data_IF_664185853630
#
_entry.id   IF_664185853630
#
_cell.length_a   1.000
_cell.length_b   1.000
_cell.length_c   1.000
_cell.angle_alpha   90.00
_cell.angle_beta   90.00
_cell.angle_gamma   90.00
#
_symmetry.space_group_name_H-M   'P 1'
#
loop_
_entity.id
_entity.type
_entity.pdbx_description
1 polymer ?
#
# COMPACT_ATOMS: atom_id res chain seq x y z
N UNK A 1 -2.60 34.14 -9.60
CA UNK A 1 -2.61 34.53 -8.90
C UNK A 1 -1.99 32.69 -8.34
N UNK A 2 -0.80 32.55 -7.72
CA UNK A 2 -0.35 30.65 -6.90
C UNK A 2 -1.13 30.73 -5.85
N UNK A 3 -1.84 29.92 -5.58
CA UNK A 3 -2.21 29.43 -4.31
C UNK A 3 -1.12 28.06 -3.42
N UNK A 4 -1.07 28.22 -2.68
CA UNK A 4 -0.18 26.93 -1.88
C UNK A 4 -0.95 26.33 -0.86
N UNK A 5 -0.88 25.42 -0.52
CA UNK A 5 -1.23 24.58 0.75
C UNK A 5 -0.48 23.80 1.73
N UNK A 6 -0.70 24.02 2.93
CA UNK A 6 0.51 23.05 3.69
C UNK A 6 -0.65 21.80 4.73
N UNK A 7 -0.31 20.99 5.09
CA UNK A 7 -1.00 19.87 5.76
C UNK A 7 -0.63 19.44 7.52
N UNK A 8 -1.24 19.92 8.23
CA UNK A 8 -0.70 19.32 9.63
C UNK A 8 -1.71 18.37 10.28
N UNK A 9 -1.52 17.02 9.68
CA UNK A 9 -2.27 15.70 10.61
C UNK A 9 -1.76 15.95 12.04
N UNK A 10 -0.96 16.23 12.43
CA UNK A 10 -0.78 15.89 14.20
C UNK A 10 -1.74 16.98 14.65
N UNK A 11 -2.38 17.31 13.84
CA UNK A 11 -3.71 18.79 14.39
C UNK A 11 -5.06 17.98 14.42
N UNK A 12 -5.17 16.40 13.83
CA UNK A 12 -6.27 15.67 13.98
C UNK A 12 -6.59 15.18 15.63
N UNK A 13 -7.30 15.49 15.86
CA UNK A 13 -7.46 14.75 17.32
C UNK A 13 -7.48 13.48 17.35
N UNK A 14 -7.00 13.05 18.50
CA UNK A 14 -7.10 11.51 18.83
C UNK A 14 -8.44 10.79 19.02
N UNK A 15 -9.43 11.36 18.86
CA UNK A 15 -11.14 10.64 19.46
C UNK A 15 -11.29 10.88 18.01
N UNK A 16 -11.16 11.43 17.08
CA UNK A 16 -11.98 11.92 15.97
C UNK A 16 -11.86 10.85 15.09
N UNK A 17 -13.85 10.33 14.83
CA UNK A 17 -13.53 9.32 14.00
C UNK A 17 -13.87 9.54 12.88
N UNK A 18 -12.33 9.21 11.90
CA UNK A 18 -11.90 8.74 10.49
C UNK A 18 -13.63 8.80 9.96
N UNK A 19 -13.11 9.27 8.80
CA UNK A 19 -14.40 8.31 7.50
C UNK A 19 -13.58 7.10 7.24
N UNK A 20 -15.12 6.95 6.68
CA UNK A 20 -14.42 5.51 5.40
C UNK A 20 -13.75 5.95 4.23
N UNK A 21 -12.86 4.73 4.03
CA UNK A 21 -12.13 5.03 2.39
C UNK A 21 -12.43 4.37 1.88
N UNK A 22 -12.81 4.07 0.73
CA UNK A 22 -12.56 3.06 -0.42
C UNK A 22 -11.29 3.32 -1.85
N UNK A 23 -10.69 2.49 -1.88
CA UNK A 23 -9.59 2.63 -2.62
C UNK A 23 -10.24 1.76 -4.45
N UNK A 24 -10.16 2.40 -5.23
CA UNK A 24 -10.35 1.57 -5.83
C UNK A 24 -8.85 1.81 -7.07
N UNK A 25 -8.52 0.38 -7.65
CA UNK A 25 -7.97 0.23 -8.41
C UNK A 25 -7.69 -0.43 -9.86
N UNK A 26 -7.78 0.04 -10.75
CA UNK A 26 -8.30 -0.41 -12.10
C UNK A 26 -7.04 -0.63 -13.11
N UNK A 27 -7.19 -1.86 -13.74
CA UNK A 27 -6.33 -2.60 -14.73
C UNK A 27 -6.95 -2.65 -15.90
N UNK A 28 -6.47 -2.93 -17.17
CA UNK A 28 -7.57 -3.66 -18.16
C UNK A 28 -5.97 -4.47 -19.28
N UNK A 29 -4.62 -4.08 -19.20
CA UNK A 29 -3.98 -5.11 -20.19
C UNK A 29 -2.30 -5.67 -19.07
N UNK A 30 -2.43 -6.44 -18.72
CA UNK A 30 -1.12 -7.02 -17.99
C UNK A 30 0.25 -6.84 -18.74
N UNK A 31 0.38 -6.47 -19.95
CA UNK A 31 1.55 -6.55 -21.06
C UNK A 31 1.68 -5.15 -20.65
N UNK A 32 0.66 -4.06 -20.63
CA UNK A 32 1.24 -2.48 -20.11
C UNK A 32 1.25 -1.62 -19.34
N UNK A 33 0.45 -2.86 -18.05
CA UNK A 33 0.16 -2.43 -16.88
C UNK A 33 0.73 -3.96 -15.84
N UNK A 34 2.00 -3.82 -15.55
CA UNK A 34 2.71 -5.49 -15.43
C UNK A 34 1.75 -6.07 -13.97
N UNK A 35 1.39 -7.01 -13.62
CA UNK A 35 0.07 -7.55 -12.75
C UNK A 35 1.18 -7.69 -11.70
N UNK A 36 2.41 -7.72 -11.43
CA UNK A 36 3.53 -7.49 -10.28
C UNK A 36 3.20 -6.20 -9.60
N UNK A 37 3.38 -5.06 -10.71
CA UNK A 37 2.99 -3.88 -10.42
C UNK A 37 1.80 -3.39 -9.91
N UNK A 38 0.90 -4.01 -10.88
CA UNK A 38 -0.46 -3.73 -9.89
C UNK A 38 -0.51 -4.17 -8.62
N UNK A 39 -0.38 -5.76 -8.29
CA UNK A 39 -0.66 -5.67 -7.01
C UNK A 39 0.58 -5.32 -5.73
N UNK A 40 1.96 -4.85 -6.45
CA UNK A 40 2.62 -3.44 -5.49
C UNK A 40 1.75 -2.36 -4.83
N UNK A 41 0.78 -1.99 -6.06
CA UNK A 41 -0.09 -1.28 -6.04
C UNK A 41 -1.37 -1.95 -4.62
N UNK A 42 -1.79 -2.68 -5.14
CA UNK A 42 -2.50 -3.10 -4.11
C UNK A 42 -2.23 -3.37 -2.74
N UNK A 43 -1.02 -3.64 -2.37
CA UNK A 43 -0.89 -3.79 -0.81
C UNK A 43 0.01 -2.65 -0.65
N UNK A 44 0.04 -2.16 -1.19
CA UNK A 44 0.42 -0.47 -0.45
C UNK A 44 -0.92 0.46 -0.32
N UNK A 45 -1.64 0.09 -1.08
CA UNK A 45 -2.85 0.33 -0.62
C UNK A 45 -4.00 -0.11 0.52
N UNK A 46 -3.49 -1.05 0.61
CA UNK A 46 -3.85 -2.27 1.99
C UNK A 46 -2.79 -1.73 3.34
N UNK A 47 -1.77 -1.05 3.22
CA UNK A 47 -0.77 -0.79 3.91
C UNK A 47 -1.00 0.45 4.64
N UNK A 48 -2.16 1.03 3.70
CA UNK A 48 -2.29 2.56 4.64
C UNK A 48 -2.32 3.11 5.60
N UNK A 49 -2.09 3.94 6.37
CA UNK A 49 -2.06 4.53 7.90
C UNK A 49 -3.50 4.71 7.74
N UNK A 50 -4.95 3.81 7.95
CA UNK A 50 -6.08 4.00 8.32
C UNK A 50 -6.70 3.01 9.06
N UNK A 51 -7.65 2.82 9.78
CA UNK A 51 -8.84 2.37 10.17
C UNK A 51 -8.63 1.06 9.57
N UNK A 52 -8.37 -0.19 9.97
CA UNK A 52 -8.46 -1.21 8.73
C UNK A 52 -9.96 -1.76 8.38
N UNK A 53 -11.02 -0.90 9.80
CA UNK A 53 -12.25 -1.18 9.55
C UNK A 53 -13.12 -0.11 8.52
N UNK A 54 -12.07 0.60 8.05
CA UNK A 54 -12.69 1.88 7.17
C UNK A 54 -12.15 2.06 6.35
N UNK A 55 -11.14 1.00 5.97
CA UNK A 55 -10.80 1.18 4.66
C UNK A 55 -10.83 -0.17 3.81
N UNK A 56 -10.99 -0.21 2.51
CA UNK A 56 -11.83 -0.92 1.61
C UNK A 56 -10.71 -0.72 0.45
N UNK A 57 -10.50 -1.38 -0.24
CA UNK A 57 -9.58 -1.79 -1.73
C UNK A 57 -9.98 -2.70 -2.47
N UNK A 58 -10.57 -2.25 -3.47
CA UNK A 58 -11.19 -2.83 -4.75
C UNK A 58 -9.91 -2.79 -5.91
N UNK A 59 -10.16 -3.21 -6.45
CA UNK A 59 -9.30 -4.42 -8.11
C UNK A 59 -10.76 -4.94 -9.03
N UNK A 60 -10.42 -3.62 -10.26
CA UNK A 60 -11.28 -4.02 -11.30
C UNK A 60 -10.46 -4.20 -12.25
N UNK A 61 -10.56 -5.62 -13.02
CA UNK A 61 -9.43 -6.08 -13.94
C UNK A 61 -10.65 -5.57 -14.98
N UNK A 62 -10.46 -4.67 -15.96
CA UNK A 62 -11.37 -4.76 -17.17
C UNK A 62 -11.14 -5.70 -18.59
N UNK A 63 -9.48 -6.45 -18.77
CA UNK A 63 -8.90 -7.17 -19.34
C UNK A 63 -9.36 -8.80 -19.13
N UNK A 64 -9.73 -8.63 -17.93
CA UNK A 64 -10.63 -10.29 -16.99
C UNK A 64 -9.68 -11.32 -17.19
N UNK A 65 -8.09 -10.88 -17.01
CA UNK A 65 -6.79 -11.34 -16.89
C UNK A 65 -6.92 -12.94 -15.60
N UNK A 66 -6.90 -13.92 -16.58
CA UNK A 66 -6.25 -15.29 -15.57
C UNK A 66 -5.53 -15.16 -14.30
N UNK A 67 -4.32 -13.96 -15.20
CA UNK A 67 -2.92 -13.75 -14.55
C UNK A 67 -3.67 -12.94 -13.52
N UNK A 68 -4.09 -12.21 -13.68
CA UNK A 68 -3.97 -11.17 -12.66
C UNK A 68 -5.83 -11.59 -11.36
N UNK A 69 -6.74 -12.38 -11.87
CA UNK A 69 -6.99 -13.51 -10.34
C UNK A 69 -5.94 -13.96 -9.79
N UNK A 70 -4.99 -14.76 -10.07
CA UNK A 70 -3.82 -15.32 -9.79
C UNK A 70 -3.01 -15.10 -8.50
N UNK A 71 -2.36 -13.70 -9.91
CA UNK A 71 -1.86 -12.53 -8.77
C UNK A 71 -2.66 -11.84 -7.75
N UNK A 72 -3.61 -11.31 -7.61
CA UNK A 72 -4.32 -11.07 -6.48
C UNK A 72 -4.58 -12.23 -4.99
N UNK A 73 -4.85 -13.46 -5.69
CA UNK A 73 -4.42 -14.49 -4.45
C UNK A 73 -2.80 -14.62 -3.75
N UNK A 74 -2.33 -14.91 -4.60
CA UNK A 74 -0.68 -14.54 -4.11
C UNK A 74 -0.84 -12.83 -3.53
N UNK A 75 -0.73 -12.37 -3.75
CA UNK A 75 -0.86 -10.91 -2.73
C UNK A 75 -1.95 -10.83 -1.62
N UNK A 76 -2.85 -11.78 -2.00
CA UNK A 76 -3.97 -11.08 -0.45
C UNK A 76 -2.59 -12.31 0.58
N UNK A 77 -2.03 -13.63 0.15
CA UNK A 77 -1.45 -14.57 1.12
C UNK A 77 -0.44 -13.97 2.05
N UNK A 78 0.23 -12.76 0.50
CA UNK A 78 1.67 -12.01 1.35
C UNK A 78 1.12 -11.18 2.06
N UNK A 79 -0.02 -10.42 1.58
CA UNK A 79 -0.66 -9.76 2.82
C UNK A 79 -0.53 -9.53 3.86
N UNK A 80 -0.62 -11.24 4.65
CA UNK A 80 -0.88 -11.81 5.51
C UNK A 80 0.04 -11.44 6.20
N UNK A 81 1.84 -11.61 6.01
CA UNK A 81 2.87 -11.09 6.78
C UNK A 81 3.07 -9.68 6.19
N UNK A 82 2.90 -9.10 5.21
CA UNK A 82 3.53 -7.72 4.95
C UNK A 82 3.25 -6.68 6.00
N UNK A 83 1.49 -6.68 5.49
CA UNK A 83 0.78 -5.25 6.46
C UNK A 83 1.06 -5.57 7.97
N UNK A 84 1.05 -6.63 8.98
CA UNK A 84 1.53 -6.88 10.27
C UNK A 84 3.10 -6.10 10.14
N UNK A 85 3.87 -6.39 9.62
CA UNK A 85 6.05 -5.95 9.48
C UNK A 85 5.00 -4.42 9.05
N UNK A 86 4.90 -4.31 7.87
CA UNK A 86 4.62 -2.75 7.64
C UNK A 86 4.23 -1.93 8.77
N UNK A 87 3.49 -2.15 9.93
CA UNK A 87 2.53 -1.92 10.86
C UNK A 87 3.62 -1.87 11.92
N UNK A 88 4.04 -2.62 12.63
CA UNK A 88 5.23 -3.25 13.78
C UNK A 88 6.13 -2.39 13.73
N UNK A 89 6.62 -2.47 12.69
CA UNK A 89 7.96 -1.31 11.99
C UNK A 89 7.85 -0.03 11.80
N UNK A 90 6.80 0.07 11.62
CA UNK A 90 6.45 1.98 10.87
C UNK A 90 6.87 1.94 10.04
N UNK A 91 6.89 1.17 9.01
CA UNK A 91 7.76 0.86 7.10
C UNK A 91 6.90 1.97 6.64
N UNK A 92 7.55 3.41 6.38
CA UNK A 92 6.65 4.60 5.77
C UNK A 92 6.52 3.90 3.80
N UNK A 93 7.42 3.59 3.47
CA UNK A 93 7.54 2.50 2.15
C UNK A 93 6.58 1.51 1.57
N UNK A 94 5.21 1.46 1.67
CA UNK A 94 4.57 0.29 1.79
C UNK A 94 4.68 -0.50 0.50
N UNK A 95 5.10 -0.15 -0.60
CA UNK A 95 5.19 -0.58 -1.67
C UNK A 95 6.75 -1.26 -1.35
N UNK A 96 6.12 -3.16 -1.46
CA UNK A 96 7.12 -3.75 -1.19
C UNK A 96 8.09 -3.95 -2.00
N UNK A 97 8.10 -3.58 -3.35
CA UNK A 97 9.38 -3.38 -4.42
C UNK A 97 10.00 -2.21 -3.85
N UNK A 98 9.43 -1.09 -4.03
CA UNK A 98 10.04 -0.10 -3.54
C UNK A 98 10.81 -0.17 -2.25
N UNK A 99 10.41 -0.63 -0.97
CA UNK A 99 11.00 -1.04 -0.13
C UNK A 99 12.48 -2.13 -0.28
N UNK A 100 12.13 -2.96 -0.85
CA UNK A 100 13.42 -3.87 -1.09
C UNK A 100 14.35 -3.34 -2.28
N UNK A 101 13.89 -1.72 -2.96
CA UNK A 101 14.84 -1.16 -3.64
C UNK A 101 16.07 -1.36 -3.80
N UNK A 102 17.13 -1.02 -4.60
CA UNK A 102 18.38 -0.10 -3.76
C UNK A 102 18.44 0.83 -3.62
N UNK A 103 17.44 1.69 -3.80
CA UNK A 103 17.15 3.07 -3.67
C UNK A 103 16.61 3.01 -2.60
N UNK A 104 15.86 2.73 -1.92
CA UNK A 104 14.95 3.02 -0.71
C UNK A 104 15.84 3.39 0.68
N UNK A 105 16.99 3.98 0.40
CA UNK A 105 18.34 3.96 1.88
C UNK A 105 17.82 4.66 2.42
N UNK A 106 16.72 5.80 2.77
CA UNK A 106 16.55 6.79 4.08
C UNK A 106 15.39 6.26 5.11
N UNK A 107 14.70 4.53 4.93
CA UNK A 107 14.29 3.83 5.84
C UNK A 107 14.83 2.76 6.68
N UNK A 108 16.03 2.59 5.91
CA UNK A 108 16.57 1.03 6.12
C UNK A 108 17.36 1.49 6.90
N UNK A 109 17.75 2.83 7.23
CA UNK A 109 18.53 3.22 8.34
C UNK A 109 17.86 2.91 9.84
N UNK A 110 16.70 2.32 9.96
CA UNK A 110 15.86 1.83 10.86
C UNK A 110 15.74 0.63 11.39
N UNK A 111 17.82 -0.18 10.32
CA UNK A 111 17.45 -1.56 10.36
C UNK A 111 17.74 -1.76 12.11
N UNK A 112 17.16 -2.20 13.08
CA UNK A 112 16.80 -2.84 14.18
C UNK A 112 17.80 -3.84 13.70
N UNK A 113 18.60 -4.10 15.12
CA UNK A 113 19.47 -5.08 15.23
C UNK A 113 18.86 -6.78 15.10
N UNK A 114 17.34 -6.77 15.01
CA UNK A 114 16.44 -7.81 15.20
C UNK A 114 16.77 -8.76 13.69
N UNK A 115 17.19 -8.07 12.60
CA UNK A 115 17.05 -8.83 11.29
C UNK A 115 18.45 -9.46 10.70
N UNK A 116 19.90 -9.03 11.50
CA UNK A 116 20.85 -9.89 11.07
C UNK A 116 20.65 -11.12 11.08
#
# INVERSE_FOLDING_TARGET
>A
RQVSRSVYPENIPGDVELPGVDVFICTADPKKEPTVEVMNTVLSAMALDHPPEKLAVYLSDDGGSPLTLYAIKEACSFAGSWLPFCRKYGIKTRCPEAYFSSFGDDERLLWSDEFK
#
